data_IF_011843892135
#
_entry.id   IF_011843892135
#
_cell.length_a   1.000
_cell.length_b   1.000
_cell.length_c   1.000
_cell.angle_alpha   90.00
_cell.angle_beta   90.00
_cell.angle_gamma   90.00
#
_symmetry.space_group_name_H-M   'P 1'
#
loop_
_entity.id
_entity.type
_entity.pdbx_description
1 polymer ?
#
# COMPACT_ATOMS: atom_id res chain seq x y z
N UNK A 1 -51.56 -17.58 -48.28
CA UNK A 1 -51.39 -16.66 -46.90
C UNK A 1 -51.42 -17.24 -45.88
N UNK A 2 -51.65 -18.50 -45.79
CA UNK A 2 -51.09 -19.16 -44.17
C UNK A 2 -50.05 -19.45 -43.62
N UNK A 3 -49.19 -20.15 -44.38
CA UNK A 3 -47.73 -20.56 -44.57
C UNK A 3 -46.39 -19.25 -43.91
N UNK A 4 -47.17 -18.22 -44.66
CA UNK A 4 -46.23 -16.78 -44.34
C UNK A 4 -46.27 -16.37 -42.38
N UNK A 5 -47.84 -16.61 -42.03
CA UNK A 5 -47.89 -16.53 -40.99
C UNK A 5 -47.51 -17.01 -39.76
N UNK A 6 -47.33 -18.15 -40.46
CA UNK A 6 -46.54 -19.40 -39.22
C UNK A 6 -45.14 -19.06 -39.08
N UNK A 7 -44.43 -18.50 -39.78
CA UNK A 7 -42.59 -18.57 -40.06
C UNK A 7 -42.38 -17.73 -39.51
N UNK A 8 -43.17 -16.07 -39.74
CA UNK A 8 -43.41 -14.85 -39.40
C UNK A 8 -43.73 -14.96 -37.66
N UNK A 9 -44.44 -15.70 -36.91
CA UNK A 9 -44.69 -16.07 -35.47
C UNK A 9 -43.36 -17.28 -34.81
N UNK A 10 -42.74 -17.53 -35.57
CA UNK A 10 -41.71 -18.92 -34.89
C UNK A 10 -40.24 -17.77 -34.90
N UNK A 11 -40.05 -16.82 -35.72
CA UNK A 11 -39.29 -16.02 -35.48
C UNK A 11 -39.52 -14.86 -34.49
N UNK A 12 -40.24 -14.29 -34.43
CA UNK A 12 -40.52 -13.38 -33.33
C UNK A 12 -40.76 -14.33 -32.02
N UNK A 13 -40.74 -15.59 -31.84
CA UNK A 13 -40.96 -16.00 -30.57
C UNK A 13 -39.43 -16.52 -30.15
N UNK A 14 -38.71 -16.73 -31.49
CA UNK A 14 -36.81 -17.29 -30.81
C UNK A 14 -36.30 -16.29 -30.85
N UNK A 15 -36.52 -14.55 -31.19
CA UNK A 15 -36.39 -13.68 -31.44
C UNK A 15 -36.58 -13.34 -29.35
N UNK A 16 -37.08 -13.29 -29.33
CA UNK A 16 -37.69 -13.04 -27.59
C UNK A 16 -37.22 -13.50 -26.47
N UNK A 17 -37.18 -15.01 -27.23
CA UNK A 17 -36.30 -16.15 -26.25
C UNK A 17 -34.83 -15.49 -26.22
N UNK A 18 -34.35 -15.53 -27.24
CA UNK A 18 -32.90 -14.91 -27.12
C UNK A 18 -32.78 -13.31 -26.60
N UNK A 19 -33.99 -12.58 -26.53
CA UNK A 19 -33.60 -11.29 -25.50
C UNK A 19 -33.93 -12.26 -24.35
N UNK A 20 -34.90 -12.70 -23.71
CA UNK A 20 -34.67 -13.04 -22.46
C UNK A 20 -33.34 -13.54 -21.49
N UNK A 21 -33.10 -14.64 -22.83
CA UNK A 21 -31.26 -15.22 -22.34
C UNK A 21 -30.67 -14.46 -22.08
N UNK A 22 -30.61 -13.17 -22.66
CA UNK A 22 -29.59 -11.93 -22.79
C UNK A 22 -29.39 -11.36 -21.15
N UNK A 23 -30.90 -11.24 -21.16
CA UNK A 23 -31.36 -10.16 -19.62
C UNK A 23 -30.80 -11.25 -18.10
N UNK A 24 -30.37 -12.54 -18.48
CA UNK A 24 -30.05 -12.85 -17.07
C UNK A 24 -28.13 -12.85 -17.12
N UNK A 25 -27.55 -11.40 -17.04
CA UNK A 25 -26.56 -11.49 -16.68
C UNK A 25 -26.63 -11.54 -15.12
N UNK A 26 -26.26 -12.68 -14.42
CA UNK A 26 -26.00 -12.84 -13.01
C UNK A 26 -24.97 -11.89 -12.08
N UNK A 27 -25.73 -10.70 -11.22
CA UNK A 27 -25.46 -9.62 -11.11
C UNK A 27 -23.73 -10.35 -10.31
N UNK A 28 -22.77 -9.22 -10.81
CA UNK A 28 -21.53 -9.54 -10.17
C UNK A 28 -21.47 -10.34 -8.88
N UNK A 29 -20.73 -11.53 -8.73
CA UNK A 29 -21.06 -12.01 -7.19
C UNK A 29 -19.31 -11.85 -6.80
N UNK A 30 -19.21 -11.24 -5.26
CA UNK A 30 -18.14 -11.30 -4.62
C UNK A 30 -17.01 -12.64 -4.90
N UNK A 31 -16.05 -12.61 -5.33
CA UNK A 31 -15.21 -13.55 -4.88
C UNK A 31 -15.11 -14.36 -3.54
N UNK A 32 -14.60 -15.84 -3.49
CA UNK A 32 -14.31 -15.86 -2.13
C UNK A 32 -13.58 -16.15 -1.54
N UNK A 33 -12.45 -16.20 -2.38
CA UNK A 33 -10.88 -16.01 -1.95
C UNK A 33 -10.36 -14.51 -2.17
N UNK A 34 -9.66 -13.86 -1.17
CA UNK A 34 -9.20 -12.55 -1.07
C UNK A 34 -8.45 -12.55 -2.53
N UNK A 35 -7.20 -13.14 -3.20
CA UNK A 35 -6.32 -12.92 -4.25
C UNK A 35 -7.56 -12.59 -5.50
N UNK A 36 -8.60 -13.22 -5.67
CA UNK A 36 -9.24 -13.12 -6.67
C UNK A 36 -10.57 -11.93 -6.24
N UNK A 37 -10.64 -11.26 -4.93
CA UNK A 37 -11.35 -10.40 -4.79
C UNK A 37 -10.46 -9.27 -4.93
N UNK A 38 -9.14 -8.70 -5.00
CA UNK A 38 -8.03 -8.03 -5.50
C UNK A 38 -7.47 -7.93 -6.85
N UNK A 39 -7.94 -9.13 -7.47
CA UNK A 39 -7.50 -9.37 -8.90
C UNK A 39 -8.78 -8.58 -9.44
N UNK A 40 -10.25 -8.53 -8.88
CA UNK A 40 -11.40 -8.26 -9.78
C UNK A 40 -11.45 -6.70 -8.96
N UNK A 41 -11.20 -6.17 -7.77
CA UNK A 41 -10.84 -4.98 -7.49
C UNK A 41 -10.17 -3.69 -8.61
N UNK A 42 -8.80 -4.46 -9.13
CA UNK A 42 -7.75 -3.87 -9.81
C UNK A 42 -8.57 -4.01 -11.23
N UNK A 43 -9.29 -4.91 -11.84
CA UNK A 43 -9.98 -5.03 -13.33
C UNK A 43 -11.08 -4.20 -13.29
N UNK A 44 -11.72 -3.80 -12.35
CA UNK A 44 -12.67 -3.21 -12.04
C UNK A 44 -13.99 -3.73 -12.12
N UNK A 45 -14.16 -5.20 -12.02
CA UNK A 45 -14.94 -6.14 -11.88
C UNK A 45 -15.63 -6.45 -10.45
N UNK A 46 -15.06 -5.96 -9.72
CA UNK A 46 -15.78 -5.87 -8.66
C UNK A 46 -17.28 -5.54 -8.37
N UNK A 47 -17.96 -6.42 -7.24
CA UNK A 47 -19.31 -5.79 -7.07
C UNK A 47 -19.37 -3.81 -6.36
N UNK A 48 -20.07 -3.22 -6.58
CA UNK A 48 -19.77 -1.99 -5.77
C UNK A 48 -20.02 -2.04 -4.40
N UNK A 49 -20.84 -3.14 -4.25
CA UNK A 49 -21.34 -3.57 -2.43
C UNK A 49 -20.07 -3.96 -1.82
N UNK A 50 -19.18 -4.08 -2.46
CA UNK A 50 -17.77 -4.70 -1.64
C UNK A 50 -16.43 -4.02 -2.11
N UNK A 51 -16.14 -3.49 -1.04
CA UNK A 51 -15.20 -2.36 -1.30
C UNK A 51 -14.13 -3.24 -0.42
N UNK A 52 -12.42 -3.48 -1.09
CA UNK A 52 -11.87 -4.43 -0.53
C UNK A 52 -11.09 -2.98 0.89
N UNK A 53 -10.88 -3.94 1.60
CA UNK A 53 -10.47 -2.93 3.34
C UNK A 53 -8.63 -3.80 3.28
N UNK A 54 -8.12 -2.51 4.48
CA UNK A 54 -7.04 -3.26 5.09
C UNK A 54 -6.44 -1.83 5.69
N UNK A 55 -5.93 -2.48 6.87
CA UNK A 55 -5.72 -1.51 8.26
C UNK A 55 -3.94 -2.38 8.59
N UNK A 56 -3.14 -1.32 8.49
CA UNK A 56 -1.87 -1.80 9.05
C UNK A 56 -1.47 -1.28 10.58
N UNK A 57 -0.75 -1.73 11.58
CA UNK A 57 -0.28 -1.05 12.63
C UNK A 57 1.20 -2.04 12.52
N UNK A 58 2.15 -1.27 13.68
CA UNK A 58 3.46 -1.35 14.05
C UNK A 58 3.37 -2.84 15.03
N UNK A 59 4.52 -3.57 14.95
CA UNK A 59 4.31 -4.29 16.04
C UNK A 59 5.60 -4.32 17.13
N UNK A 60 5.30 -4.26 18.11
CA UNK A 60 6.59 -4.08 19.40
C UNK A 60 6.95 -4.79 19.88
N UNK A 61 8.02 -4.90 20.90
CA UNK A 61 8.49 -6.13 21.52
C UNK A 61 9.13 -7.35 20.58
N UNK A 62 9.14 -8.37 21.10
CA UNK A 62 9.49 -9.56 20.81
C UNK A 62 8.62 -10.26 18.95
N UNK A 63 7.48 -9.33 18.93
CA UNK A 63 6.84 -9.72 17.99
C UNK A 63 7.31 -8.98 16.51
N UNK A 64 8.74 -7.69 17.01
CA UNK A 64 9.37 -7.83 15.60
C UNK A 64 10.06 -8.55 14.71
N UNK A 65 10.42 -10.07 15.05
CA UNK A 65 10.59 -10.92 14.54
C UNK A 65 11.04 -12.59 14.91
N UNK A 66 11.02 -12.94 13.71
CA UNK A 66 10.58 -14.75 13.76
C UNK A 66 8.98 -14.90 14.26
N UNK A 67 9.00 -16.16 14.76
CA UNK A 67 7.54 -16.58 14.88
C UNK A 67 6.95 -15.47 15.64
N UNK A 68 7.08 -15.08 16.50
CA UNK A 68 6.36 -14.22 17.07
C UNK A 68 5.86 -13.20 16.22
N UNK A 69 6.64 -12.70 15.81
CA UNK A 69 6.10 -11.82 14.35
C UNK A 69 5.06 -12.62 13.60
N UNK A 70 5.22 -13.50 12.49
CA UNK A 70 4.28 -14.41 12.22
C UNK A 70 3.30 -14.29 12.92
N UNK A 71 3.21 -14.73 14.57
CA UNK A 71 1.82 -15.30 14.41
C UNK A 71 0.97 -13.95 15.13
N UNK A 72 1.95 -12.75 15.59
CA UNK A 72 1.45 -11.48 15.26
C UNK A 72 0.74 -10.94 14.10
N UNK A 73 1.05 -11.08 13.19
CA UNK A 73 0.56 -10.73 11.72
C UNK A 73 -0.71 -11.42 11.70
N UNK A 74 -0.68 -13.05 11.86
CA UNK A 74 -1.30 -13.69 11.20
C UNK A 74 -2.78 -13.13 12.17
N UNK A 75 -2.07 -12.95 13.56
CA UNK A 75 -3.47 -12.81 14.90
C UNK A 75 -4.23 -11.59 14.10
N UNK A 76 -3.40 -10.86 13.84
CA UNK A 76 -4.54 -9.38 13.38
C UNK A 76 -5.06 -9.56 12.06
N UNK A 77 -4.31 -10.32 10.99
CA UNK A 77 -4.98 -10.54 9.68
C UNK A 77 -6.40 -11.09 10.04
N UNK A 78 -6.08 -12.32 10.52
CA UNK A 78 -7.68 -13.07 10.83
C UNK A 78 -8.61 -12.29 11.90
N UNK A 79 -8.44 -11.91 12.64
CA UNK A 79 -9.20 -10.78 13.22
C UNK A 79 -9.78 -9.52 12.81
N UNK A 80 -9.53 -8.69 12.00
CA UNK A 80 -9.79 -7.79 11.23
C UNK A 80 -10.12 -8.15 9.87
N UNK A 81 -9.89 -9.69 9.28
CA UNK A 81 -10.95 -10.04 8.01
C UNK A 81 -10.48 -9.17 6.79
N UNK A 82 -9.01 -8.33 6.76
CA UNK A 82 -8.69 -7.63 6.12
C UNK A 82 -8.41 -8.09 4.11
N UNK A 83 -8.23 -7.82 3.31
CA UNK A 83 -8.25 -7.92 1.94
C UNK A 83 -6.55 -8.54 1.33
N UNK A 84 -5.67 -8.03 1.96
CA UNK A 84 -4.06 -7.79 1.66
C UNK A 84 -3.90 -8.36 3.20
N UNK A 85 -2.59 -9.13 3.08
CA UNK A 85 -1.66 -9.40 4.50
C UNK A 85 -0.60 -8.18 4.32
N UNK A 86 -0.36 -7.13 4.76
CA UNK A 86 0.94 -6.44 4.34
C UNK A 86 1.75 -7.06 5.74
N UNK A 87 2.98 -7.38 5.34
CA UNK A 87 4.40 -7.43 6.21
C UNK A 87 4.96 -6.38 6.66
N UNK A 88 4.82 -5.59 8.14
CA UNK A 88 5.36 -5.08 8.56
C UNK A 88 6.83 -4.89 8.48
N UNK A 89 7.51 -3.62 8.15
CA UNK A 89 9.11 -3.48 8.11
C UNK A 89 9.33 -2.95 9.18
N UNK A 90 9.92 -3.78 10.36
CA UNK A 90 10.37 -3.66 11.63
C UNK A 90 12.02 -3.53 12.04
N UNK A 91 12.79 -4.14 10.65
CA UNK A 91 14.49 -4.07 11.08
C UNK A 91 14.45 -2.93 10.47
N UNK A 92 15.96 -2.21 11.34
CA UNK A 92 16.34 -1.10 11.00
C UNK A 92 18.08 -1.18 10.96
N UNK A 93 18.60 -0.24 9.70
CA UNK A 93 19.31 -0.35 9.40
C UNK A 93 20.29 0.58 10.18
N UNK A 94 21.89 0.28 10.76
CA UNK A 94 22.52 0.43 11.67
C UNK A 94 23.04 2.21 11.26
N UNK A 95 22.90 3.04 12.96
CA UNK A 95 23.61 4.17 12.89
C UNK A 95 25.12 4.66 12.50
N UNK A 96 24.73 5.49 11.42
CA UNK A 96 25.92 5.61 11.11
C UNK A 96 26.58 7.10 12.23
N UNK A 97 27.86 7.06 12.96
CA UNK A 97 28.45 8.18 13.43
C UNK A 97 28.94 9.80 13.42
N UNK A 98 28.19 9.90 12.16
CA UNK A 98 28.84 11.05 11.65
C UNK A 98 28.85 12.54 12.06
N UNK A 99 28.20 12.38 13.60
CA UNK A 99 28.68 13.43 14.10
C UNK A 99 29.66 13.90 14.62
N UNK A 100 30.22 12.30 15.17
CA UNK A 100 31.38 12.09 16.47
C UNK A 100 32.42 12.07 15.58
N UNK A 101 32.19 11.07 14.37
CA UNK A 101 33.45 11.00 13.11
C UNK A 101 33.09 11.15 11.97
N UNK A 102 33.63 12.79 11.81
CA UNK A 102 33.59 12.96 10.29
C UNK A 102 34.19 11.80 9.30
N UNK A 103 34.93 11.07 9.89
CA UNK A 103 35.53 9.93 8.71
C UNK A 103 34.77 8.78 8.47
N UNK A 104 33.39 9.11 9.22
CA UNK A 104 32.65 7.96 8.88
C UNK A 104 31.65 7.97 7.47
N UNK A 105 32.20 8.96 6.88
CA UNK A 105 31.79 9.57 5.26
C UNK A 105 32.66 8.66 4.11
N UNK A 106 33.94 8.27 4.55
CA UNK A 106 34.69 8.02 4.21
C UNK A 106 34.55 6.36 3.71
N UNK A 107 33.96 5.75 5.08
CA UNK A 107 33.64 4.41 5.43
C UNK A 107 32.80 3.87 5.30
N UNK A 108 32.20 4.46 4.60
CA UNK A 108 30.79 3.49 4.42
C UNK A 108 30.35 2.90 3.81
N UNK A 109 30.24 1.82 3.95
CA UNK A 109 30.01 0.46 3.27
C UNK A 109 28.26 -0.55 3.12
N UNK A 110 28.75 -1.38 1.84
CA UNK A 110 27.08 -1.67 1.69
C UNK A 110 26.76 -2.61 3.04
N UNK A 111 25.46 -2.75 3.56
CA UNK A 111 25.17 -3.79 4.92
C UNK A 111 25.45 -5.46 4.09
N UNK A 112 25.52 -6.11 5.11
CA UNK A 112 25.99 -7.35 5.07
C UNK A 112 25.43 -8.06 4.20
N UNK A 113 24.91 -8.86 3.23
CA UNK A 113 24.26 -9.80 2.70
C UNK A 113 23.03 -9.90 3.22
N UNK A 114 22.96 -10.59 4.53
CA UNK A 114 22.17 -11.12 5.23
C UNK A 114 21.72 -10.61 6.28
N UNK A 115 21.77 -8.87 5.51
CA UNK A 115 21.10 -8.17 7.15
C UNK A 115 19.89 -8.44 6.94
N UNK A 116 18.77 -8.36 6.09
CA UNK A 116 17.38 -8.94 5.60
C UNK A 116 16.84 -10.21 5.84
N UNK A 117 17.70 -11.16 6.35
CA UNK A 117 17.37 -12.47 6.32
C UNK A 117 16.40 -12.72 7.66
N UNK A 118 16.10 -11.76 8.67
CA UNK A 118 15.27 -12.32 9.72
C UNK A 118 13.72 -11.53 9.05
N UNK A 119 13.81 -10.74 8.14
CA UNK A 119 12.89 -10.41 7.65
C UNK A 119 12.06 -10.85 6.68
N UNK A 120 13.28 -11.67 5.62
CA UNK A 120 12.70 -12.27 4.65
C UNK A 120 12.07 -13.72 5.57
N UNK A 121 12.78 -14.09 6.71
CA UNK A 121 11.88 -15.15 7.44
C UNK A 121 10.88 -15.03 7.82
N UNK A 122 10.43 -13.91 8.67
CA UNK A 122 9.25 -13.79 8.92
C UNK A 122 8.04 -13.77 7.17
N UNK A 123 8.40 -13.07 6.44
CA UNK A 123 8.00 -13.12 4.87
C UNK A 123 7.42 -14.19 4.31
N UNK A 124 8.42 -15.39 4.72
CA UNK A 124 8.25 -16.97 4.25
C UNK A 124 7.30 -17.28 4.93
N UNK A 125 7.18 -17.39 6.53
CA UNK A 125 6.72 -17.76 7.47
C UNK A 125 5.15 -17.12 7.40
N UNK A 126 4.40 -16.52 6.61
CA UNK A 126 3.58 -15.74 6.36
C UNK A 126 3.04 -16.44 5.00
N UNK A 127 4.05 -16.31 3.87
CA UNK A 127 3.57 -17.07 2.58
C UNK A 127 3.09 -18.19 2.98
N UNK A 128 4.20 -19.18 3.38
CA UNK A 128 3.97 -20.58 3.65
C UNK A 128 2.04 -20.73 4.40
N UNK A 129 1.83 -19.68 5.18
CA UNK A 129 -0.01 -19.98 6.00
C UNK A 129 -0.70 -19.65 5.03
N UNK A 130 -0.81 -18.45 4.20
CA UNK A 130 -1.94 -17.96 3.64
C UNK A 130 -1.54 -17.44 2.64
N UNK A 131 -0.19 -17.43 1.77
CA UNK A 131 -0.26 -16.87 0.55
C UNK A 131 -0.38 -17.49 -0.69
N UNK A 132 -1.37 -18.61 -0.41
CA UNK A 132 -2.14 -19.27 -1.54
C UNK A 132 -3.26 -18.27 -2.09
N UNK A 133 -4.41 -17.96 -0.97
CA UNK A 133 -5.75 -17.40 -0.65
C UNK A 133 -5.28 -15.79 -0.85
N UNK A 134 -4.26 -15.29 0.24
CA UNK A 134 -4.32 -13.65 0.46
C UNK A 134 -3.04 -12.94 -0.37
N UNK A 135 -3.19 -12.04 -0.81
CA UNK A 135 -1.80 -11.44 -1.50
C UNK A 135 -1.26 -11.19 -0.24
N UNK A 136 0.21 -11.42 -0.06
CA UNK A 136 1.56 -11.32 1.18
C UNK A 136 2.17 -10.06 0.64
N UNK A 137 1.64 -8.74 1.18
CA UNK A 137 2.54 -7.85 0.92
C UNK A 137 3.82 -7.39 1.65
N UNK A 138 5.28 -7.41 1.73
CA UNK A 138 5.92 -7.43 2.05
C UNK A 138 6.21 -5.56 1.71
N UNK A 139 6.55 -4.92 3.31
CA UNK A 139 6.71 -3.85 3.18
C UNK A 139 8.10 -3.35 2.66
N UNK A 140 8.09 -2.64 1.24
CA UNK A 140 9.83 -2.16 1.09
C UNK A 140 10.13 -0.39 1.48
N UNK A 141 11.12 -0.43 2.17
CA UNK A 141 11.31 1.26 2.48
C UNK A 141 12.18 1.67 1.32
N UNK A 142 11.90 2.89 0.68
CA UNK A 142 12.61 3.49 0.10
C UNK A 142 14.37 3.72 0.38
N UNK A 143 14.93 3.77 -0.33
CA UNK A 143 16.74 3.75 -0.06
C UNK A 143 16.55 5.20 0.83
N UNK A 144 16.29 6.43 0.91
CA UNK A 144 16.04 7.22 1.49
C UNK A 144 15.39 7.21 2.79
N UNK A 145 14.25 6.11 3.39
CA UNK A 145 14.02 6.01 4.31
C UNK A 145 14.95 5.24 5.85
N UNK A 146 15.54 4.32 4.31
CA UNK A 146 16.79 3.53 4.94
C UNK A 146 18.21 4.62 5.92
N UNK A 147 18.25 5.26 4.76
CA UNK A 147 19.10 6.55 5.32
C UNK A 147 19.05 7.52 6.14
N UNK A 148 17.36 7.99 6.36
CA UNK A 148 17.07 8.67 7.62
C UNK A 148 17.12 7.68 9.09
N UNK A 149 16.88 6.23 8.65
CA UNK A 149 17.09 5.79 10.02
C UNK A 149 18.71 5.87 10.28
N UNK A 150 19.45 5.52 9.39
CA UNK A 150 20.98 5.49 9.77
C UNK A 150 21.87 7.07 10.05
N UNK A 151 21.17 7.90 9.30
CA UNK A 151 21.78 9.23 9.37
C UNK A 151 21.25 10.59 10.27
N UNK A 152 19.65 9.71 10.71
CA UNK A 152 19.14 11.39 10.79
C UNK A 152 18.73 12.23 10.09
N UNK A 153 17.91 13.32 10.00
CA UNK A 153 17.68 14.20 9.25
C UNK A 153 18.75 14.83 9.08
N UNK A 154 19.15 15.40 10.12
CA UNK A 154 20.17 15.90 10.44
C UNK A 154 21.55 15.33 9.54
N UNK A 155 22.02 14.51 9.39
CA UNK A 155 22.82 13.64 8.76
C UNK A 155 22.55 13.70 7.22
N UNK A 156 21.42 13.76 6.62
CA UNK A 156 20.67 13.71 5.26
C UNK A 156 20.90 15.11 4.71
N UNK A 157 20.79 16.07 5.59
CA UNK A 157 21.40 17.52 5.29
C UNK A 157 22.68 17.41 5.14
N UNK A 158 23.73 17.37 6.44
CA UNK A 158 25.05 16.84 5.97
C UNK A 158 25.54 16.71 4.93
N UNK A 159 25.06 15.43 4.74
CA UNK A 159 25.54 14.75 3.57
C UNK A 159 24.92 15.15 2.09
N UNK A 160 24.11 15.74 1.70
CA UNK A 160 23.48 16.81 0.70
C UNK A 160 24.77 17.86 0.61
N UNK A 161 24.60 18.54 1.91
CA UNK A 161 25.42 20.04 1.20
C UNK A 161 27.15 19.49 1.43
N UNK A 162 27.51 18.88 1.90
CA UNK A 162 29.40 18.44 2.02
C UNK A 162 29.55 17.69 1.86
N UNK A 163 28.96 16.10 1.72
CA UNK A 163 29.02 14.53 1.39
C UNK A 163 28.44 14.13 0.08
N UNK A 164 27.96 14.89 -1.11
CA UNK A 164 27.13 14.40 -1.78
C UNK A 164 27.12 13.12 -2.42
N UNK A 165 28.87 12.62 -2.72
CA UNK A 165 29.24 11.84 -3.27
C UNK A 165 29.29 10.27 -2.14
N UNK A 166 29.69 10.86 -1.24
CA UNK A 166 29.04 9.37 -0.56
C UNK A 166 27.88 9.29 -0.07
N UNK A 167 26.75 10.23 -0.10
CA UNK A 167 25.19 10.08 0.24
C UNK A 167 24.71 8.73 -0.65
N UNK A 168 25.31 9.73 -1.59
CA UNK A 168 24.57 8.80 -3.38
C UNK A 168 25.52 7.25 -3.12
N UNK A 169 26.53 7.38 -2.50
CA UNK A 169 27.07 5.50 -2.58
C UNK A 169 26.37 5.18 -1.68
N UNK A 170 25.99 5.65 -0.27
CA UNK A 170 24.81 5.21 0.51
C UNK A 170 23.23 4.81 -0.02
N UNK A 171 22.66 5.66 -0.59
CA UNK A 171 21.65 5.70 -1.42
C UNK A 171 21.80 4.57 -1.81
N UNK A 172 22.52 4.37 -3.26
CA UNK A 172 23.24 2.58 -3.45
C UNK A 172 23.15 1.76 -3.25
N UNK A 173 23.99 1.65 -1.88
CA UNK A 173 23.95 0.33 -1.17
C UNK A 173 23.00 -0.14 -0.64
N UNK A 174 21.49 1.15 0.01
CA UNK A 174 20.69 0.71 0.05
C UNK A 174 19.34 0.36 -0.52
N UNK A 175 19.69 0.77 -1.78
CA UNK A 175 18.69 0.33 -3.06
C UNK A 175 19.13 -0.95 -3.42
N UNK A 176 20.64 -1.89 -3.05
CA UNK A 176 21.05 -2.73 -3.72
C UNK A 176 20.28 -3.75 -2.62
N UNK A 177 20.30 -3.29 -1.02
CA UNK A 177 19.82 -4.36 -0.09
C UNK A 177 18.65 -4.74 -0.46
N UNK A 178 17.97 -3.81 -0.41
CA UNK A 178 16.62 -3.72 -1.13
C UNK A 178 16.22 -4.21 -2.14
N UNK A 179 16.51 -4.26 -3.38
CA UNK A 179 16.52 -4.83 -4.22
C UNK A 179 16.97 -6.70 -3.92
N UNK A 180 18.08 -6.58 -3.20
CA UNK A 180 18.14 -7.67 -3.03
C UNK A 180 16.90 -8.79 -2.35
N UNK A 181 16.14 -7.79 -0.90
CA UNK A 181 15.05 -8.58 0.07
C UNK A 181 13.95 -8.92 -1.81
N UNK A 182 14.00 -7.62 -2.34
CA UNK A 182 12.80 -7.78 -3.51
C UNK A 182 12.64 -9.05 -3.80
N UNK A 183 14.30 -9.82 -4.64
CA UNK A 183 14.60 -10.52 -5.26
C UNK A 183 14.11 -12.12 -4.53
N UNK A 184 14.47 -12.21 -3.43
CA UNK A 184 14.28 -13.18 -2.28
C UNK A 184 12.75 -13.35 -2.23
N UNK A 185 12.07 -12.22 -1.92
CA UNK A 185 10.61 -11.94 -2.24
C UNK A 185 10.22 -13.18 -3.17
N UNK A 186 10.50 -12.21 -4.41
CA UNK A 186 10.31 -12.96 -5.24
C UNK A 186 10.17 -14.68 -5.58
N UNK A 187 11.62 -14.82 -5.70
CA UNK A 187 11.76 -16.62 -5.48
C UNK A 187 11.21 -17.06 -4.60
N UNK A 188 10.37 -16.87 -3.15
CA UNK A 188 9.71 -17.37 -2.30
C UNK A 188 8.11 -17.56 -3.13
N UNK A 189 7.60 -16.67 -4.52
CA UNK A 189 6.58 -16.35 -4.72
C UNK A 189 5.52 -15.78 -4.71
N UNK A 190 6.00 -14.59 -3.61
CA UNK A 190 5.59 -12.80 -3.79
C UNK A 190 5.12 -12.29 -5.02
N UNK A 191 3.68 -12.12 -5.17
CA UNK A 191 3.21 -11.38 -5.83
C UNK A 191 3.15 -9.95 -6.30
N UNK A 192 3.31 -9.09 -4.95
CA UNK A 192 3.48 -8.02 -5.23
C UNK A 192 3.82 -6.84 -3.56
N UNK A 193 4.05 -6.35 -3.59
CA UNK A 193 5.00 -5.12 -2.53
C UNK A 193 3.83 -3.96 -2.27
N UNK A 194 4.22 -3.84 -0.86
CA UNK A 194 3.91 -2.17 -0.25
C UNK A 194 5.47 -1.77 0.09
N UNK A 195 4.55 -0.49 -0.93
CA UNK A 195 6.30 0.15 -1.41
C UNK A 195 6.30 1.87 -0.52
N UNK A 196 7.18 1.77 0.14
CA UNK A 196 7.16 3.37 0.73
C UNK A 196 7.96 3.87 0.29
N UNK A 197 7.66 5.38 -0.26
CA UNK A 197 8.19 6.20 -0.23
C UNK A 197 8.08 7.67 0.75
N UNK A 198 9.18 8.66 0.65
CA UNK A 198 9.49 10.15 1.71
C UNK A 198 11.06 10.64 0.66
N UNK A 199 10.89 11.85 1.90
CA UNK A 199 12.09 12.61 0.80
C UNK A 199 12.21 13.79 0.34
N UNK A 200 10.29 13.65 -0.49
CA UNK A 200 9.73 14.77 -1.61
C UNK A 200 9.32 16.30 -0.20
N UNK A 201 8.87 15.72 1.30
CA UNK A 201 8.69 16.66 2.02
C UNK A 201 9.12 18.08 1.99
N UNK A 202 8.01 19.38 2.64
CA UNK A 202 8.59 20.57 2.68
C UNK A 202 9.55 20.91 3.02
N UNK A 203 10.20 20.32 3.82
CA UNK A 203 11.57 20.38 5.20
C UNK A 203 12.93 20.12 4.44
N UNK A 204 12.39 19.85 2.67
CA UNK A 204 13.99 19.71 2.08
C UNK A 204 14.08 20.52 1.14
N UNK A 205 13.02 21.79 0.38
CA UNK A 205 12.87 22.70 -0.30
C UNK A 205 14.14 23.73 -0.44
N UNK A 206 14.87 23.91 0.99
CA UNK A 206 15.82 24.86 0.90
C UNK A 206 16.71 24.22 0.44
N UNK A 207 17.15 22.92 0.00
CA UNK A 207 18.70 21.91 -0.37
C UNK A 207 17.83 21.99 -1.67
N UNK A 208 18.45 22.53 -2.81
CA UNK A 208 18.44 22.60 -4.74
C UNK A 208 18.82 21.10 -4.78
N UNK A 209 17.40 20.43 -5.76
CA UNK A 209 17.62 19.66 -5.91
C UNK A 209 18.02 18.06 -5.33
N UNK A 210 17.80 18.61 -3.85
CA UNK A 210 17.48 17.26 -2.78
C UNK A 210 17.07 15.77 -3.28
N UNK A 211 15.85 16.08 -4.16
CA UNK A 211 15.18 14.76 -4.07
C UNK A 211 15.36 14.18 -5.62
N UNK A 212 15.56 15.05 -6.21
CA UNK A 212 16.11 14.70 -7.70
C UNK A 212 17.31 14.20 -7.41
N UNK A 213 18.17 14.25 -6.62
CA UNK A 213 19.53 13.70 -6.33
C UNK A 213 19.70 12.92 -5.82
N UNK A 214 18.90 12.61 -4.43
CA UNK A 214 19.39 11.68 -3.46
C UNK A 214 18.05 10.74 -3.05
N UNK A 215 17.24 11.07 -3.90
CA UNK A 215 15.98 10.29 -3.58
C UNK A 215 15.15 9.91 -4.71
N UNK A 216 15.01 10.13 -5.56
CA UNK A 216 14.27 9.33 -6.89
C UNK A 216 14.90 8.87 -7.61
N UNK A 217 15.89 9.07 -8.08
CA UNK A 217 16.48 7.89 -8.72
C UNK A 217 16.85 6.50 -8.13
N UNK A 218 16.82 6.60 -6.47
CA UNK A 218 17.73 4.97 -5.71
C UNK A 218 15.64 4.43 -5.58
N UNK A 219 14.55 5.29 -5.32
CA UNK A 219 13.43 4.93 -5.39
C UNK A 219 12.69 3.87 -6.36
N UNK A 220 13.08 4.80 -7.07
CA UNK A 220 12.84 4.44 -8.81
C UNK A 220 13.20 3.45 -8.97
N UNK A 221 14.52 3.30 -8.88
CA UNK A 221 15.70 2.02 -9.10
C UNK A 221 14.87 0.46 -8.46
N UNK A 222 14.37 0.42 -7.10
CA UNK A 222 13.96 -0.30 -6.24
C UNK A 222 12.41 -1.02 -6.10
N UNK A 223 11.80 0.22 -7.00
CA UNK A 223 10.32 0.33 -7.29
C UNK A 223 9.33 -0.28 -8.16
N UNK A 224 10.21 -0.14 -9.18
CA UNK A 224 10.72 -0.82 -10.62
C UNK A 224 10.60 -1.97 -10.63
N UNK A 225 11.84 -2.84 -9.81
CA UNK A 225 12.33 -4.16 -9.40
C UNK A 225 11.06 -4.93 -8.37
N UNK A 226 10.39 -4.04 -7.69
CA UNK A 226 9.25 -4.51 -6.97
C UNK A 226 8.12 -4.62 -7.89
N UNK A 227 8.07 -3.82 -8.96
CA UNK A 227 6.59 -3.92 -10.25
C UNK A 227 6.91 -4.87 -10.99
N UNK A 228 8.23 -5.30 -11.52
CA UNK A 228 8.84 -6.05 -12.33
C UNK A 228 8.08 -7.74 -11.85
N UNK A 229 7.18 -8.02 -12.92
CA UNK A 229 6.47 -9.17 -13.11
C UNK A 229 6.07 -9.52 -11.69
N UNK A 230 5.08 -8.74 -11.24
CA UNK A 230 3.95 -8.86 -10.01
C UNK A 230 2.89 -8.05 -10.49
N UNK A 231 1.84 -8.50 -9.42
CA UNK A 231 0.50 -8.32 -9.55
C UNK A 231 -0.22 -7.50 -8.50
N UNK A 232 0.13 -7.04 -7.79
CA UNK A 232 -0.76 -6.22 -6.45
C UNK A 232 0.45 -5.15 -5.63
N UNK A 233 1.24 -4.23 -6.20
CA UNK A 233 1.77 -3.15 -5.89
C UNK A 233 1.32 -1.84 -5.02
N UNK A 234 1.40 -1.01 -3.60
CA UNK A 234 0.38 -0.63 -3.24
C UNK A 234 1.75 0.75 -3.45
N UNK A 235 1.83 1.62 -3.85
CA UNK A 235 2.68 2.98 -3.51
C UNK A 235 2.22 3.48 -2.60
N UNK A 236 2.74 3.65 -1.52
CA UNK A 236 2.48 4.99 0.21
C UNK A 236 3.75 5.73 0.05
N UNK A 237 2.73 7.09 0.00
CA UNK A 237 3.58 8.24 0.45
C UNK A 237 3.37 8.75 1.83
N UNK A 238 4.23 8.56 2.25
CA UNK A 238 4.64 8.51 3.80
C UNK A 238 4.31 9.76 4.18
N UNK A 239 3.49 10.32 5.17
CA UNK A 239 4.02 11.44 5.71
C UNK A 239 4.37 11.82 7.10
N UNK A 240 4.65 10.43 7.60
CA UNK A 240 5.38 10.20 9.26
C UNK A 240 6.42 11.61 9.71
N UNK A 241 7.26 11.63 8.43
CA UNK A 241 8.47 12.41 8.67
C UNK A 241 8.04 14.13 8.92
N UNK A 242 7.57 14.01 8.23
CA UNK A 242 6.94 15.79 7.23
C UNK A 242 5.88 16.00 6.58
N UNK A 243 5.63 16.82 5.90
CA UNK A 243 4.09 17.45 4.93
C UNK A 243 4.90 17.58 3.53
N UNK A 244 3.67 17.54 2.72
CA UNK A 244 3.92 17.15 1.63
C UNK A 244 2.79 19.02 1.14
N UNK A 245 3.14 19.65 0.31
CA UNK A 245 2.10 20.79 -0.77
C UNK A 245 1.19 20.28 -1.78
N UNK A 246 2.04 19.22 -2.34
CA UNK A 246 1.73 18.43 -3.34
C UNK A 246 2.42 17.32 -3.46
N UNK A 247 1.80 16.03 -4.09
CA UNK A 247 2.31 14.63 -4.83
C UNK A 247 2.43 14.63 -6.19
N UNK A 248 2.75 15.63 -6.94
CA UNK A 248 3.20 15.73 -8.44
C UNK A 248 4.47 14.99 -8.95
N UNK A 249 5.02 14.69 -7.99
CA UNK A 249 6.39 14.07 -7.61
C UNK A 249 6.26 12.94 -7.94
N UNK A 250 5.42 12.32 -7.30
CA UNK A 250 5.05 10.90 -7.00
C UNK A 250 4.00 10.15 -8.08
N UNK A 251 3.72 10.56 -9.38
CA UNK A 251 2.85 10.33 -10.40
C UNK A 251 3.31 9.66 -10.95
N UNK A 252 4.30 9.38 -11.21
CA UNK A 252 5.21 7.96 -12.06
C UNK A 252 5.84 7.27 -11.67
N UNK A 253 5.86 6.86 -10.33
CA UNK A 253 6.28 6.50 -9.41
C UNK A 253 5.62 4.90 -9.87
N UNK A 254 5.75 3.61 -9.80
CA UNK A 254 4.82 2.57 -10.37
C UNK A 254 3.95 1.89 -9.19
N UNK A 255 3.04 1.00 -9.49
CA UNK A 255 2.31 0.48 -8.22
C UNK A 255 0.61 0.97 -9.01
N UNK A 256 0.15 -0.36 -8.69
CA UNK A 256 -1.22 -0.31 -9.08
C UNK A 256 -2.37 0.49 -8.51
N UNK A 257 -2.12 0.36 -6.80
CA UNK A 257 -2.75 0.95 -6.05
C UNK A 257 -2.34 2.71 -5.22
N UNK A 258 -2.47 3.43 -4.85
CA UNK A 258 -1.61 4.51 -4.17
C UNK A 258 -2.47 4.59 -2.77
N UNK A 259 -1.48 4.61 -1.78
CA UNK A 259 -1.71 5.43 -0.67
C UNK A 259 -1.38 6.38 -0.08
N UNK A 260 -2.19 7.65 0.18
CA UNK A 260 -1.87 9.11 -0.05
C UNK A 260 -1.92 9.86 1.93
N UNK A 261 -0.85 10.80 1.74
CA UNK A 261 -1.34 11.53 2.85
C UNK A 261 -2.73 11.75 2.87
N UNK A 262 -3.62 12.37 3.96
CA UNK A 262 -5.51 12.78 3.67
C UNK A 262 -5.49 14.88 3.91
N UNK A 263 -3.88 15.12 4.21
CA UNK A 263 -3.89 16.68 3.92
C UNK A 263 -1.97 17.27 3.51
N UNK A 264 -2.57 17.93 2.54
CA UNK A 264 -1.45 18.63 2.44
C UNK A 264 -1.00 19.73 2.41
N UNK A 265 -0.25 20.58 3.60
CA UNK A 265 0.30 21.39 4.06
C UNK A 265 -1.68 22.26 4.29
N UNK A 266 -1.99 21.56 5.24
CA UNK A 266 -3.35 22.28 6.00
C UNK A 266 -4.67 22.43 4.69
N UNK A 267 -4.42 21.71 3.85
CA UNK A 267 -5.30 21.36 2.72
C UNK A 267 -5.93 19.83 2.96
N UNK A 268 -7.31 19.60 2.79
CA UNK A 268 -7.63 18.52 2.97
C UNK A 268 -7.43 17.99 1.39
N UNK A 269 -6.71 16.35 1.36
CA UNK A 269 -6.89 15.70 0.15
C UNK A 269 -7.50 14.15 0.78
N UNK A 270 -8.41 14.74 -0.64
CA UNK A 270 -9.47 13.59 -0.34
C UNK A 270 -8.97 12.11 -1.41
N UNK A 271 -9.60 11.13 -0.97
CA UNK A 271 -9.60 10.10 -2.09
C UNK A 271 -9.77 10.37 -3.64
N UNK A 272 -10.99 11.19 -4.03
CA UNK A 272 -11.04 11.80 -5.23
C UNK A 272 -9.86 12.09 -5.69
N UNK A 273 -9.50 13.15 -5.19
CA UNK A 273 -8.41 13.96 -5.29
C UNK A 273 -7.31 13.35 -5.85
N UNK A 274 -6.77 12.19 -4.93
CA UNK A 274 -5.99 10.97 -5.17
C UNK A 274 -6.32 10.05 -6.29
N UNK A 275 -7.31 9.99 -6.32
CA UNK A 275 -7.70 9.02 -7.84
C UNK A 275 -7.88 10.03 -9.27
N UNK A 276 -8.10 11.41 -9.51
CA UNK A 276 -7.85 12.13 -10.13
C UNK A 276 -6.56 12.50 -10.20
N UNK A 277 -5.74 12.59 -9.39
CA UNK A 277 -3.93 12.41 -9.72
C UNK A 277 -2.93 11.49 -10.15
N UNK A 278 -3.74 10.44 -9.63
CA UNK A 278 -2.80 9.07 -9.80
C UNK A 278 -3.47 8.23 -11.05
N UNK A 279 -4.74 8.69 -10.91
CA UNK A 279 -5.21 8.19 -12.25
C UNK A 279 -5.46 6.60 -12.14
N UNK A 280 -5.23 6.08 -10.91
CA UNK A 280 -5.51 4.58 -10.07
C UNK A 280 -5.81 4.78 -8.44
N UNK A 281 -6.47 3.34 -8.53
CA UNK A 281 -7.38 3.34 -7.03
C UNK A 281 -6.34 3.76 -5.89
N UNK A 282 -7.04 4.28 -4.93
CA UNK A 282 -6.53 4.81 -3.70
C UNK A 282 -6.83 4.37 -2.50
N UNK A 283 -5.78 3.73 -1.68
CA UNK A 283 -5.91 3.18 -0.57
C UNK A 283 -6.13 4.25 0.72
N UNK A 284 -7.24 4.43 1.58
CA UNK A 284 -7.07 5.29 2.20
C UNK A 284 -8.62 5.92 2.94
N UNK A 285 -8.96 7.11 2.98
CA UNK A 285 -10.31 7.31 3.70
C UNK A 285 -10.47 7.82 5.25
N UNK A 286 -9.58 7.35 5.86
CA UNK A 286 -9.33 7.60 7.44
C UNK A 286 -8.28 8.33 7.83
N UNK A 287 -8.22 8.92 8.78
CA UNK A 287 -7.25 9.53 9.57
C UNK A 287 -6.88 8.54 10.55
N UNK A 288 -5.32 8.33 10.76
CA UNK A 288 -4.84 7.55 11.70
C UNK A 288 -4.67 7.63 12.47
N UNK A 289 -4.75 9.25 13.29
CA UNK A 289 -5.38 9.64 14.71
C UNK A 289 -6.49 10.38 14.94
N UNK A 290 -7.26 9.84 14.12
CA UNK A 290 -9.14 10.08 14.26
C UNK A 290 -9.93 9.39 14.71
N UNK A 291 -10.95 9.29 14.41
CA UNK A 291 -12.30 8.31 14.71
C UNK A 291 -11.64 6.75 14.21
N UNK A 292 -11.13 6.05 13.60
CA UNK A 292 -10.74 4.85 13.62
C UNK A 292 -10.06 4.63 14.95
N UNK A 293 -9.10 5.26 15.28
CA UNK A 293 -8.32 5.35 16.99
C UNK A 293 -9.15 5.35 17.90
N UNK A 294 -9.79 6.83 18.19
CA UNK A 294 -10.42 7.79 18.81
C UNK A 294 -11.80 7.73 19.49
N UNK A 295 -12.39 7.18 18.23
CA UNK A 295 -14.05 7.22 18.34
C UNK A 295 -14.44 5.75 19.07
N UNK A 296 -16.02 6.10 19.33
CA UNK A 296 -16.76 4.66 19.26
C UNK A 296 -16.82 3.43 18.42
N UNK A 297 -17.39 2.52 18.03
CA UNK A 297 -17.54 1.19 16.93
C UNK A 297 -18.93 2.59 16.02
N UNK A 298 -19.70 2.83 16.21
CA UNK A 298 -20.60 3.76 15.80
C UNK A 298 -20.08 4.80 15.27
N UNK A 299 -19.05 5.74 16.15
CA UNK A 299 -18.78 7.06 15.08
C UNK A 299 -17.68 6.47 14.01
N UNK A 300 -17.01 5.19 13.89
CA UNK A 300 -16.29 4.51 13.07
C UNK A 300 -17.14 4.28 12.25
N UNK A 301 -18.25 3.83 12.15
CA UNK A 301 -19.13 3.19 11.20
C UNK A 301 -19.79 4.46 10.37
N UNK A 302 -20.02 5.16 11.24
CA UNK A 302 -20.43 6.94 10.53
C UNK A 302 -19.48 7.22 9.39
N UNK A 303 -18.00 7.11 9.83
CA UNK A 303 -16.98 8.13 9.17
C UNK A 303 -16.85 7.34 8.25
N UNK A 304 -16.72 5.91 8.23
CA UNK A 304 -16.59 5.10 6.69
C UNK A 304 -17.58 5.16 6.17
N UNK A 305 -18.95 5.10 6.60
CA UNK A 305 -19.86 5.83 5.83
C UNK A 305 -19.73 7.20 4.96
N UNK A 306 -19.65 7.77 5.64
CA UNK A 306 -19.47 8.95 4.74
C UNK A 306 -18.04 8.95 4.09
N UNK A 307 -17.03 8.70 4.02
CA UNK A 307 -15.76 7.81 3.44
C UNK A 307 -16.07 7.26 2.26
N UNK A 308 -16.85 6.81 2.38
CA UNK A 308 -16.93 5.78 0.86
C UNK A 308 -18.35 6.24 0.12
N UNK A 309 -19.17 6.82 0.89
CA UNK A 309 -20.24 7.67 -0.06
C UNK A 309 -19.79 8.61 -0.44
N UNK A 310 -18.50 9.58 -0.34
CA UNK A 310 -18.01 10.30 -1.22
C UNK A 310 -17.14 10.20 -1.86
N UNK A 311 -16.28 9.12 -1.93
CA UNK A 311 -15.03 8.05 -2.92
C UNK A 311 -15.81 7.69 -4.15
N UNK A 312 -14.85 7.55 -5.18
CA UNK A 312 -15.05 7.18 -6.20
C UNK A 312 -14.83 5.63 -6.63
N UNK A 313 -16.42 5.54 -6.75
CA UNK A 313 -16.70 3.54 -7.08
C UNK A 313 -15.92 2.84 -7.73
N UNK A 314 -15.35 1.44 -7.28
CA UNK A 314 -14.85 1.02 -7.56
C UNK A 314 -13.17 0.94 -7.65
N UNK A 315 -12.89 2.35 -7.51
CA UNK A 315 -11.46 2.74 -7.49
C UNK A 315 -10.93 2.93 -5.92
N UNK A 316 -11.66 2.87 -5.04
CA UNK A 316 -11.13 3.06 -3.28
C UNK A 316 -10.91 1.83 -2.82
N UNK A 317 -10.12 1.53 -2.12
CA UNK A 317 -9.75 0.50 -0.91
C UNK A 317 -9.63 1.10 0.51
N UNK A 318 -10.64 0.85 1.24
CA UNK A 318 -10.72 1.38 2.49
C UNK A 318 -9.07 1.52 3.40
N UNK A 319 -8.67 2.47 4.11
CA UNK A 319 -8.00 2.42 4.77
C UNK A 319 -7.24 3.46 5.81
N UNK A 320 -6.70 3.38 6.48
CA UNK A 320 -6.38 5.10 6.78
C UNK A 320 -5.08 5.28 6.14
N UNK A 321 -4.38 6.58 5.72
CA UNK A 321 -3.36 7.15 5.47
C UNK A 321 -2.04 6.74 5.76
N UNK A 322 -1.89 6.14 6.90
CA UNK A 322 -0.28 5.42 7.21
C UNK A 322 -0.71 4.47 8.10
N UNK A 323 0.22 3.66 9.07
CA UNK A 323 -0.41 2.96 10.36
C UNK A 323 -0.96 3.20 11.18
N UNK A 324 -2.36 2.42 11.68
CA UNK A 324 -3.31 3.26 13.18
C UNK A 324 -2.53 2.45 14.44
N UNK A 325 -1.83 3.09 15.00
CA UNK A 325 -1.17 2.92 16.38
C UNK A 325 -2.36 2.40 17.43
N UNK A 326 -2.35 1.94 17.92
CA UNK A 326 -3.68 2.07 19.32
C UNK A 326 -4.89 1.77 18.95
N UNK A 327 -5.46 1.50 17.94
CA UNK A 327 -6.91 1.52 16.91
C UNK A 327 -7.40 0.15 17.70
N UNK A 328 -8.99 0.52 18.83
CA UNK A 328 -9.63 -0.69 18.98
C UNK A 328 -10.21 -1.65 17.85
N UNK A 329 -9.59 -2.81 17.99
CA UNK A 329 -10.49 -3.98 17.52
C UNK A 329 -11.53 -4.31 16.90
N UNK A 330 -12.61 -3.57 17.54
CA UNK A 330 -14.43 -3.16 17.59
C UNK A 330 -13.98 -2.48 16.32
N UNK A 331 -13.47 -1.33 16.73
CA UNK A 331 -13.61 -0.57 15.43
C UNK A 331 -12.88 -0.49 13.77
N UNK A 332 -11.59 -1.70 13.86
CA UNK A 332 -10.95 -1.89 12.91
C UNK A 332 -12.35 -3.11 12.18
N UNK A 333 -12.74 -3.96 13.03
CA UNK A 333 -13.66 -4.71 12.92
C UNK A 333 -14.82 -4.14 11.94
N UNK A 334 -15.36 -3.07 12.51
CA UNK A 334 -16.83 -2.53 12.17
C UNK A 334 -16.59 -1.49 10.51
N UNK A 335 -15.18 -1.02 10.75
CA UNK A 335 -14.47 -0.34 9.52
C UNK A 335 -14.42 -1.48 8.46
N UNK A 336 -14.03 -2.44 8.16
CA UNK A 336 -14.10 -3.42 7.42
C UNK A 336 -15.07 -4.24 7.05
N UNK A 337 -15.96 -4.63 8.31
CA UNK A 337 -17.04 -5.29 7.89
C UNK A 337 -18.41 -4.20 7.48
N UNK A 338 -18.16 -3.35 7.36
CA UNK A 338 -19.21 -2.22 6.62
C UNK A 338 -18.49 -1.85 5.48
N UNK A 339 -17.27 -1.79 4.89
CA UNK A 339 -16.69 -1.87 3.35
C UNK A 339 -17.17 -2.91 2.49
N UNK A 340 -16.96 -4.21 3.88
CA UNK A 340 -17.38 -5.60 2.69
C UNK A 340 -18.96 -5.40 2.33
N UNK A 341 -19.95 -4.97 3.14
CA UNK A 341 -21.47 -4.86 2.62
C UNK A 341 -21.94 -3.44 2.68
N UNK A 342 -20.88 -2.36 1.65
CA UNK A 342 -21.57 -1.60 2.06
C UNK A 342 -22.44 -1.22 0.60
N UNK A 343 -23.49 -0.43 1.00
CA UNK A 343 -24.42 0.13 -0.20
C UNK A 343 -24.92 1.39 0.15
N UNK A 344 -24.51 2.34 -0.93
CA UNK A 344 -25.06 4.04 -0.60
C UNK A 344 -26.51 4.60 -0.56
N UNK A 345 -27.26 3.36 -0.45
CA UNK A 345 -28.55 3.71 -0.42
C UNK A 345 -29.22 3.11 1.20
N UNK A 346 -28.37 2.71 1.81
CA UNK A 346 -28.33 2.55 3.30
C UNK A 346 -27.46 3.92 4.02
#
# INVERSE_FOLDING_TARGET
MSIFLTIMRKLSFLSLIILLLAACQTAPQVPTNKKEIMDAFLAGTLPESYVPAAFFIHYGGHQKEGDAAVQAHLKFFLQTNMDILKVQFEQRAPGIPWRDNPAAWDSIAPLPATFYQPTLDVIRGLYDVVGRDVYVLPTIYSPYQVALQSLGEGGLREGAEHHADALCRLMGYYADAMKWLVDQCKTLGIEGFYMTCQGGEMKYYDIPSFYDTFVRPYDLDVMNACTADTRVNILHICDWEGTYDDLTRYVDYPGQIVNTPINLNGNPFTLQDGTALFGRPVLGGLDRHGIIVKGTEDETIQAVRAALTAAPAGRTMLGAECTVGGAPMPNLHAAIHLAHHFSKDQ
#
